data_IF_314582412402
#
_entry.id   IF_314582412402
#
_cell.length_a   1.000
_cell.length_b   1.000
_cell.length_c   1.000
_cell.angle_alpha   90.00
_cell.angle_beta   90.00
_cell.angle_gamma   90.00
#
_symmetry.space_group_name_H-M   'P 1'
#
loop_
_entity.id
_entity.type
_entity.pdbx_description
1 polymer ?
#
# COMPACT_ATOMS: atom_id res chain seq x y z
N UNK A 1 -10.50 11.99 2.14
CA UNK A 1 -9.71 11.03 1.95
C UNK A 1 -10.30 9.53 0.89
N UNK A 2 -10.06 9.93 -0.68
CA UNK A 2 -10.59 8.98 -1.05
C UNK A 2 -8.69 8.45 -1.50
N UNK A 3 -9.22 6.54 -1.44
CA UNK A 3 -7.65 6.07 -1.22
C UNK A 3 -8.33 5.03 -2.91
N UNK A 4 -7.34 4.86 -3.94
CA UNK A 4 -7.53 3.87 -4.63
C UNK A 4 -5.95 3.40 -5.28
N UNK A 5 -6.55 1.74 -5.10
CA UNK A 5 -5.30 0.94 -5.14
C UNK A 5 -5.41 1.10 -6.89
N UNK A 6 -3.74 1.09 -7.19
CA UNK A 6 -4.03 1.14 -9.00
C UNK A 6 -3.18 0.08 -9.52
N UNK A 7 -2.58 -0.88 -8.52
CA UNK A 7 -1.71 -1.96 -9.11
C UNK A 7 -1.43 -3.13 -7.77
N UNK A 8 -1.56 -4.18 -7.58
CA UNK A 8 -1.14 -5.24 -6.87
C UNK A 8 -0.01 -6.62 -7.72
N UNK A 9 -0.08 -6.18 -9.03
CA UNK A 9 1.14 -7.40 -9.87
C UNK A 9 1.09 -8.49 -9.47
N UNK A 10 0.03 -9.14 -8.91
CA UNK A 10 -0.30 -10.54 -8.55
C UNK A 10 0.84 -11.00 -7.23
N UNK A 11 0.60 -9.94 -6.41
CA UNK A 11 1.59 -10.08 -5.26
C UNK A 11 1.71 -11.71 -4.53
N UNK A 12 0.21 -12.11 -4.20
CA UNK A 12 0.26 -13.50 -4.05
C UNK A 12 0.90 -14.72 -4.67
N UNK A 13 0.99 -14.63 -5.86
CA UNK A 13 1.89 -15.59 -6.95
C UNK A 13 3.42 -15.14 -6.49
N UNK A 14 3.89 -14.22 -6.66
CA UNK A 14 5.03 -13.88 -6.48
C UNK A 14 5.36 -14.53 -4.88
N UNK A 15 4.73 -13.83 -4.19
CA UNK A 15 4.78 -14.34 -3.01
C UNK A 15 4.89 -15.78 -2.31
N UNK A 16 3.82 -16.58 -3.12
CA UNK A 16 4.29 -18.27 -3.34
C UNK A 16 4.85 -18.93 -3.74
N UNK A 17 5.36 -18.16 -4.88
CA UNK A 17 6.38 -18.94 -5.78
C UNK A 17 8.01 -19.12 -4.76
N UNK A 18 8.31 -17.36 -4.03
CA UNK A 18 9.35 -17.41 -3.65
C UNK A 18 9.54 -17.77 -1.96
N UNK A 19 8.19 -18.27 -1.92
CA UNK A 19 8.48 -18.91 -0.39
C UNK A 19 8.87 -20.18 -0.49
N UNK A 20 8.54 -20.98 -1.41
CA UNK A 20 9.23 -22.02 -1.85
C UNK A 20 10.22 -22.50 -2.28
N UNK A 21 11.13 -21.34 -2.98
CA UNK A 21 12.60 -21.63 -3.44
C UNK A 21 13.32 -22.47 -2.85
N UNK A 22 13.24 -21.87 -1.26
CA UNK A 22 14.52 -23.13 0.01
C UNK A 22 14.05 -24.16 0.24
N UNK A 23 12.84 -24.88 0.10
CA UNK A 23 12.09 -25.95 0.02
C UNK A 23 12.12 -27.12 -1.53
N UNK A 24 11.75 -26.20 -2.79
CA UNK A 24 11.66 -26.73 -3.45
C UNK A 24 12.83 -27.36 -5.03
N UNK A 25 12.22 -28.46 -5.13
CA UNK A 25 13.67 -28.94 -6.35
C UNK A 25 13.31 -28.25 -7.62
N UNK A 26 12.27 -27.45 -7.74
CA UNK A 26 11.98 -26.88 -8.95
C UNK A 26 12.68 -25.50 -9.05
N UNK A 27 13.00 -25.26 -10.00
CA UNK A 27 13.73 -23.85 -10.43
C UNK A 27 12.78 -22.37 -9.97
N UNK A 28 12.85 -21.24 -9.95
CA UNK A 28 11.92 -19.99 -9.36
C UNK A 28 11.02 -20.06 -10.79
N UNK A 29 11.01 -20.16 -12.28
CA UNK A 29 10.23 -19.86 -13.09
C UNK A 29 9.27 -20.47 -13.07
N UNK A 30 9.71 -22.11 -12.91
CA UNK A 30 8.68 -23.47 -12.55
C UNK A 30 7.30 -22.87 -11.50
N UNK A 31 7.85 -22.81 -10.41
CA UNK A 31 7.44 -22.09 -9.96
C UNK A 31 6.49 -20.80 -9.62
N UNK A 32 6.98 -19.80 -10.54
CA UNK A 32 6.11 -18.82 -10.84
C UNK A 32 5.12 -19.01 -11.98
N UNK A 33 5.09 -19.98 -12.47
CA UNK A 33 4.24 -20.95 -13.74
C UNK A 33 3.35 -21.32 -12.86
N UNK A 34 3.61 -21.90 -11.58
CA UNK A 34 2.96 -23.01 -10.79
C UNK A 34 1.67 -21.64 -10.26
N UNK A 35 2.07 -20.95 -9.51
CA UNK A 35 1.61 -20.30 -8.80
C UNK A 35 0.61 -19.47 -9.50
N UNK A 36 1.10 -19.01 -11.08
CA UNK A 36 0.49 -18.28 -11.76
C UNK A 36 -0.98 -18.59 -12.13
N UNK A 37 -0.84 -20.18 -12.40
CA UNK A 37 -1.84 -21.08 -12.66
C UNK A 37 -2.60 -21.51 -11.92
N UNK A 38 -2.77 -21.56 -10.65
CA UNK A 38 -3.48 -21.69 -9.15
C UNK A 38 -3.35 -20.57 -8.53
N UNK A 39 -3.83 -19.57 -8.71
CA UNK A 39 -4.02 -18.37 -7.41
C UNK A 39 -4.77 -18.70 -6.33
N UNK A 40 -5.58 -19.30 -6.35
CA UNK A 40 -6.42 -20.02 -5.53
C UNK A 40 -4.90 -21.12 -4.38
N UNK A 41 -4.60 -21.75 -4.96
CA UNK A 41 -2.80 -22.55 -4.03
C UNK A 41 -2.24 -21.72 -3.56
N UNK A 42 -1.69 -20.65 -4.33
CA UNK A 42 -1.43 -19.41 -4.22
C UNK A 42 -1.46 -18.91 -2.78
N UNK A 43 -2.67 -18.31 -2.38
CA UNK A 43 -3.32 -17.80 -1.44
C UNK A 43 -3.38 -18.32 -0.72
N UNK A 44 -3.56 -19.68 -0.37
CA UNK A 44 -3.49 -20.60 0.69
C UNK A 44 -1.93 -20.83 1.12
N UNK A 45 -0.94 -20.75 0.36
CA UNK A 45 0.22 -21.49 0.40
C UNK A 45 0.76 -19.84 1.18
N UNK A 46 0.40 -18.90 0.63
CA UNK A 46 0.89 -17.44 1.24
C UNK A 46 0.85 -17.60 3.07
N UNK A 47 -0.62 -17.91 3.47
CA UNK A 47 -0.86 -17.78 4.52
C UNK A 47 -0.69 -18.25 5.27
N UNK A 48 -0.72 -19.89 5.20
CA UNK A 48 -0.22 -21.01 5.62
C UNK A 48 1.16 -20.42 6.23
N UNK A 49 2.02 -19.66 5.20
CA UNK A 49 3.72 -19.79 5.59
C UNK A 49 3.29 -17.99 6.32
N UNK A 50 2.85 -17.40 6.07
CA UNK A 50 2.81 -15.89 7.76
C UNK A 50 2.01 -16.44 8.43
N UNK A 51 1.71 -17.79 8.53
CA UNK A 51 0.97 -18.15 10.27
C UNK A 51 2.17 -18.82 10.98
N UNK A 52 2.92 -19.30 10.20
CA UNK A 52 4.03 -20.23 10.27
C UNK A 52 5.46 -19.00 11.14
N UNK A 53 5.31 -17.93 10.82
CA UNK A 53 5.82 -16.61 11.61
C UNK A 53 6.73 -16.09 10.34
N UNK A 54 6.87 -16.62 9.13
CA UNK A 54 7.77 -16.90 7.89
C UNK A 54 7.14 -15.05 7.25
N UNK A 55 7.52 -14.02 7.75
CA UNK A 55 6.69 -12.67 7.40
C UNK A 55 7.41 -11.92 5.99
N UNK A 56 8.33 -12.52 6.09
CA UNK A 56 9.62 -11.91 5.22
C UNK A 56 9.47 -12.27 3.56
N UNK A 57 8.35 -12.83 3.34
CA UNK A 57 7.60 -13.41 2.26
C UNK A 57 6.59 -12.30 1.75
N UNK A 58 5.87 -11.67 3.10
CA UNK A 58 5.27 -10.05 2.38
C UNK A 58 5.99 -9.15 1.70
N UNK A 59 7.07 -9.32 1.92
CA UNK A 59 7.62 -7.78 1.46
C UNK A 59 8.01 -7.80 0.28
N UNK A 60 7.93 -9.15 -0.63
CA UNK A 60 7.81 -9.06 -2.15
C UNK A 60 6.30 -8.95 -3.21
N UNK A 61 5.47 -8.80 -2.04
CA UNK A 61 4.40 -8.08 -2.46
C UNK A 61 4.22 -6.36 -2.50
N UNK A 62 4.34 -5.99 -3.83
CA UNK A 62 4.31 -4.57 -3.90
C UNK A 62 2.51 -4.23 -3.96
N UNK A 63 2.24 -3.10 -3.55
CA UNK A 63 1.12 -2.26 -3.56
C UNK A 63 1.50 -1.07 -3.87
N UNK A 64 0.36 -0.21 -5.03
CA UNK A 64 0.55 1.08 -5.22
C UNK A 64 -0.81 1.77 -5.05
N UNK A 65 -0.60 2.86 -4.33
CA UNK A 65 -1.65 3.82 -3.99
C UNK A 65 -1.61 4.69 -4.59
N UNK A 66 -2.97 5.78 -5.17
CA UNK A 66 -3.25 6.72 -4.99
C UNK A 66 -4.01 7.69 -4.17
N UNK A 67 -3.48 8.44 -3.04
CA UNK A 67 -4.23 9.14 -2.00
C UNK A 67 -4.49 10.63 -2.39
N UNK A 68 -5.48 10.68 -2.35
CA UNK A 68 -6.16 11.94 -2.64
C UNK A 68 -7.23 12.97 -1.30
N UNK A 69 -7.15 14.34 -1.51
CA UNK A 69 -7.86 14.64 -0.73
C UNK A 69 -7.79 14.60 1.17
N UNK A 70 -6.90 14.63 1.30
CA UNK A 70 -5.90 14.44 2.99
C UNK A 70 -5.27 15.73 3.01
N UNK A 71 -5.33 15.84 4.60
CA UNK A 71 -4.72 17.28 5.24
C UNK A 71 -3.44 16.71 4.83
N UNK A 72 -2.78 18.12 4.67
CA UNK A 72 -1.14 17.94 4.89
C UNK A 72 -0.82 17.01 6.24
N UNK A 73 -1.15 17.42 7.03
CA UNK A 73 -1.24 16.94 8.47
C UNK A 73 -0.73 15.07 8.32
N UNK A 74 -2.15 14.71 7.35
CA UNK A 74 -2.59 12.96 7.16
C UNK A 74 -0.93 12.50 6.06
N UNK A 75 -0.59 13.64 5.15
CA UNK A 75 0.33 13.20 4.46
C UNK A 75 1.67 13.20 5.34
N UNK A 76 1.95 14.07 6.59
CA UNK A 76 3.12 13.45 7.90
C UNK A 76 3.27 12.72 8.28
N UNK A 77 2.06 11.83 8.37
CA UNK A 77 1.91 10.74 9.38
C UNK A 77 1.84 9.56 8.27
N UNK A 78 1.37 9.38 7.26
CA UNK A 78 1.61 8.28 6.12
C UNK A 78 3.31 8.39 5.69
N UNK A 79 3.73 9.79 5.69
CA UNK A 79 5.23 9.29 5.25
C UNK A 79 6.18 9.15 6.29
N UNK A 80 5.51 8.63 7.99
CA UNK A 80 6.49 8.45 8.52
C UNK A 80 6.81 7.34 8.77
N UNK A 81 6.07 6.29 7.89
CA UNK A 81 6.54 4.81 7.73
C UNK A 81 7.84 4.98 6.56
N UNK A 82 8.95 4.28 7.15
CA UNK A 82 10.18 4.29 5.99
C UNK A 82 10.77 3.42 5.65
N UNK A 83 9.85 1.89 5.68
CA UNK A 83 10.41 0.79 5.26
C UNK A 83 9.45 0.32 4.03
N UNK A 84 9.95 -0.23 3.04
CA UNK A 84 9.21 -1.16 1.92
C UNK A 84 8.26 -0.04 1.63
N UNK A 85 9.00 1.43 1.19
CA UNK A 85 7.59 2.08 0.69
C UNK A 85 8.55 3.26 -0.24
N UNK A 86 7.70 3.54 -0.97
CA UNK A 86 7.94 5.06 -1.67
C UNK A 86 7.02 5.79 -1.94
N UNK A 87 7.29 7.29 -1.70
CA UNK A 87 6.46 8.22 -1.44
C UNK A 87 6.30 9.30 -2.97
N UNK A 88 5.41 9.80 -3.82
CA UNK A 88 5.42 10.69 -4.71
C UNK A 88 4.69 11.87 -4.00
N UNK A 89 4.65 12.79 -3.20
CA UNK A 89 3.97 13.87 -2.91
C UNK A 89 3.52 14.87 -3.93
N UNK A 90 2.33 15.92 -4.46
CA UNK A 90 2.36 16.84 -4.92
C UNK A 90 3.16 17.99 -4.27
N UNK A 91 3.84 18.30 -4.80
CA UNK A 91 4.88 19.35 -4.06
C UNK A 91 4.75 21.13 -4.46
N UNK A 92 4.36 21.66 -3.27
CA UNK A 92 3.64 22.84 -3.28
C UNK A 92 4.90 23.88 -3.77
N UNK A 93 6.40 23.32 -3.74
CA UNK A 93 7.22 24.19 -4.66
C UNK A 93 6.88 24.55 -6.17
N UNK A 94 6.26 23.45 -6.52
CA UNK A 94 6.01 23.95 -8.01
C UNK A 94 4.20 23.93 -8.39
N UNK A 95 3.67 23.25 -7.63
CA UNK A 95 1.89 23.64 -7.68
C UNK A 95 1.54 24.61 -6.64
N UNK A 96 0.95 25.66 -6.75
CA UNK A 96 0.22 26.29 -5.73
C UNK A 96 -1.05 25.60 -5.45
N UNK A 97 -1.55 24.89 -4.42
CA UNK A 97 -2.52 24.74 -3.76
C UNK A 97 -3.55 25.74 -3.78
N UNK A 98 -5.16 26.11 -4.33
CA UNK A 98 -5.26 26.95 -3.76
C UNK A 98 -6.82 26.29 -3.31
N UNK A 99 -7.10 26.54 -2.23
CA UNK A 99 -8.87 26.20 -1.13
C UNK A 99 -8.61 24.71 -1.00
N UNK A 100 -7.99 24.16 -1.01
CA UNK A 100 -7.48 22.50 -0.87
C UNK A 100 -7.36 22.12 0.01
N UNK A 101 -7.82 22.97 1.22
CA UNK A 101 -8.20 22.23 2.79
C UNK A 101 -9.28 21.22 3.21
N UNK A 102 -8.91 20.71 3.89
CA UNK A 102 -9.84 19.58 4.51
C UNK A 102 -9.94 19.88 6.02
N UNK A 103 -11.53 19.89 5.78
CA UNK A 103 -12.54 20.20 6.82
C UNK A 103 -12.42 19.42 8.24
N UNK A 104 -12.41 19.13 9.43
CA UNK A 104 -12.30 18.22 10.37
C UNK A 104 -13.73 18.19 10.60
N UNK A 105 -14.27 16.91 10.61
CA UNK A 105 -15.33 17.18 10.62
C UNK A 105 -16.10 16.74 12.04
N UNK A 106 -15.09 17.24 13.64
CA UNK A 106 -15.01 17.35 14.48
C UNK A 106 -15.51 18.84 14.85
N UNK A 107 -15.51 19.79 13.75
CA UNK A 107 -15.56 21.28 14.37
C UNK A 107 -16.76 21.11 14.36
N UNK A 108 -17.03 21.96 15.47
CA UNK A 108 -18.61 23.18 15.33
C UNK A 108 -18.99 24.16 14.17
N UNK A 109 -19.96 24.18 13.79
CA UNK A 109 -20.05 26.06 13.42
C UNK A 109 -19.83 26.91 13.11
N UNK A 110 -19.33 27.11 14.76
CA UNK A 110 -18.55 28.40 15.13
C UNK A 110 -16.88 27.74 14.87
N UNK A 111 -16.52 26.69 15.29
CA UNK A 111 -15.04 26.47 14.42
C UNK A 111 -14.77 26.41 12.96
N UNK A 112 -15.55 25.68 12.61
CA UNK A 112 -15.70 26.17 11.09
C UNK A 112 -15.58 27.14 10.27
N UNK A 113 -16.65 28.34 10.93
CA UNK A 113 -16.52 30.03 10.41
C UNK A 113 -15.38 30.61 10.68
N UNK A 114 -14.54 30.26 11.68
CA UNK A 114 -13.38 30.37 12.46
C UNK A 114 -12.37 29.90 11.27
N UNK A 115 -12.06 29.09 10.93
CA UNK A 115 -11.69 28.23 9.80
C UNK A 115 -11.32 28.31 8.60
N UNK A 116 -12.88 28.67 8.31
CA UNK A 116 -13.17 29.35 6.56
C UNK A 116 -12.41 30.94 6.37
N UNK A 117 -11.92 30.99 7.49
CA UNK A 117 -11.77 33.12 7.58
C UNK A 117 -10.29 33.33 7.38
N UNK A 118 -9.57 31.80 7.87
CA UNK A 118 -7.44 31.85 7.76
C UNK A 118 -7.54 31.66 6.21
#
# INVERSE_FOLDING_TARGET
MKVKLVNSNNAEVISAAYARISRSSKNVDELVEESTSDTESARRSVFNILNMGHHSIADHAIFNFNIMEVSRLMVELIEKRRIGVGYTEKSQRYVTLQGDYVRPKEFSQEDLAKFEKL
#
